data_IF_296114939544
#
_entry.id   IF_296114939544
#
_cell.length_a   1.000
_cell.length_b   1.000
_cell.length_c   1.000
_cell.angle_alpha   90.00
_cell.angle_beta   90.00
_cell.angle_gamma   90.00
#
_symmetry.space_group_name_H-M   'P 1'
#
loop_
_entity.id
_entity.type
_entity.pdbx_description
1 polymer ?
#
# COMPACT_ATOMS: atom_id res chain seq x y z
N UNK A 1 17.82 -13.55 23.91
CA UNK A 1 16.98 -11.59 23.37
C UNK A 1 17.17 -11.72 21.98
N UNK A 2 15.94 -11.88 21.07
CA UNK A 2 15.86 -11.47 19.96
C UNK A 2 16.32 -9.83 19.96
N UNK A 3 17.15 -9.80 18.75
CA UNK A 3 17.57 -8.70 18.91
C UNK A 3 15.99 -7.18 18.46
N UNK A 4 16.67 -6.27 18.82
CA UNK A 4 15.12 -5.34 18.99
C UNK A 4 14.53 -5.10 17.33
N UNK A 5 15.37 -4.85 16.63
CA UNK A 5 15.39 -4.99 15.15
C UNK A 5 14.66 -6.38 14.71
N UNK A 6 15.02 -7.59 15.25
CA UNK A 6 13.95 -8.67 14.74
C UNK A 6 12.46 -8.72 15.25
N UNK A 7 12.05 -7.73 16.33
CA UNK A 7 11.02 -8.17 16.94
C UNK A 7 9.96 -6.55 16.51
N UNK A 8 10.63 -5.75 15.85
CA UNK A 8 10.13 -4.48 15.25
C UNK A 8 10.13 -5.14 14.03
N UNK A 9 10.97 -5.81 12.81
CA UNK A 9 10.55 -6.22 12.05
C UNK A 9 9.08 -7.17 11.86
N UNK A 10 9.18 -7.67 13.20
CA UNK A 10 8.12 -9.17 12.50
C UNK A 10 6.77 -7.84 13.32
N UNK A 11 6.58 -7.26 13.94
CA UNK A 11 5.75 -6.34 14.00
C UNK A 11 4.71 -5.14 13.30
N UNK A 12 6.36 -4.80 12.65
CA UNK A 12 5.73 -3.84 10.62
C UNK A 12 5.11 -5.07 10.15
N UNK A 13 5.78 -6.11 10.13
CA UNK A 13 5.30 -7.27 9.07
C UNK A 13 3.38 -7.76 9.41
N UNK A 14 3.28 -7.80 10.65
CA UNK A 14 1.87 -8.17 11.43
C UNK A 14 0.81 -7.01 10.92
N UNK A 15 1.52 -5.09 10.76
CA UNK A 15 1.03 -4.62 9.98
C UNK A 15 0.40 -4.56 9.00
N UNK A 16 1.47 -5.08 7.95
CA UNK A 16 1.16 -4.80 6.69
C UNK A 16 0.35 -6.28 6.23
N UNK A 17 0.27 -7.09 7.02
CA UNK A 17 -0.65 -8.39 6.75
C UNK A 17 -2.33 -7.68 7.18
N UNK A 18 -2.78 -6.97 7.94
CA UNK A 18 -3.84 -6.91 8.31
C UNK A 18 -4.22 -5.09 6.98
N UNK A 19 -3.37 -4.81 6.25
CA UNK A 19 -3.39 -3.68 5.62
C UNK A 19 -4.81 -4.55 4.39
N UNK A 20 -5.91 -3.46 3.81
CA UNK A 20 -6.69 -4.49 3.04
C UNK A 20 -5.74 -4.65 1.62
N UNK A 21 -4.93 -4.09 1.20
CA UNK A 21 -3.98 -3.61 -0.43
C UNK A 21 -3.06 -4.60 -0.28
N UNK A 22 -2.49 -5.71 0.68
CA UNK A 22 -1.56 -6.38 0.70
C UNK A 22 -2.43 -7.90 1.07
N UNK A 23 -1.39 -8.81 0.34
CA UNK A 23 -1.53 -10.16 0.32
C UNK A 23 -0.68 -10.69 0.72
N UNK A 24 -0.21 -11.93 1.42
CA UNK A 24 1.04 -12.42 1.65
C UNK A 24 0.60 -14.09 1.29
N UNK A 25 1.50 -14.33 0.46
CA UNK A 25 1.50 -15.77 -0.45
C UNK A 25 2.93 -16.35 0.10
N UNK A 26 2.69 -17.60 1.16
CA UNK A 26 3.68 -18.31 1.50
C UNK A 26 4.77 -18.66 0.57
N UNK A 27 5.81 -18.68 0.66
CA UNK A 27 6.76 -18.89 -0.43
C UNK A 27 7.09 -17.61 -1.38
N UNK A 28 5.93 -16.57 -1.78
CA UNK A 28 6.35 -16.13 -2.74
C UNK A 28 6.68 -14.36 -2.34
N UNK A 29 5.58 -14.36 -0.84
CA UNK A 29 6.26 -13.33 -0.20
C UNK A 29 4.72 -12.63 0.09
N UNK A 30 5.37 -10.84 0.65
CA UNK A 30 3.83 -9.93 0.44
C UNK A 30 4.05 -9.32 -1.07
N UNK A 31 2.30 -9.01 -1.80
CA UNK A 31 1.93 -8.50 -2.90
C UNK A 31 0.94 -7.48 -2.62
N UNK A 32 0.90 -6.15 -3.02
CA UNK A 32 -0.18 -5.44 -3.20
C UNK A 32 -1.01 -6.06 -4.57
N UNK A 33 -2.39 -5.85 -4.41
CA UNK A 33 -3.39 -6.39 -4.66
C UNK A 33 -3.03 -5.65 -6.42
N UNK A 34 -3.57 -6.31 -7.63
CA UNK A 34 -3.15 -5.65 -9.15
C UNK A 34 -4.75 -4.71 -9.59
N UNK A 35 -5.55 -4.26 -8.06
CA UNK A 35 -6.07 -3.47 -8.51
C UNK A 35 -6.19 -2.04 -8.16
N UNK A 36 -6.59 -0.78 -9.58
CA UNK A 36 -6.35 0.89 -9.20
C UNK A 36 -7.11 1.14 -7.72
N UNK A 37 -7.45 0.40 -6.64
CA UNK A 37 -7.78 0.66 -5.10
C UNK A 37 -6.31 0.65 -4.41
N UNK A 38 -6.08 -1.07 -4.04
CA UNK A 38 -4.93 -1.55 -3.83
C UNK A 38 -3.89 -0.24 -3.91
N UNK A 39 -3.70 -0.41 -5.17
CA UNK A 39 -2.53 1.19 -6.05
C UNK A 39 -2.55 2.50 -5.45
N UNK A 40 -4.16 2.96 -5.15
CA UNK A 40 -4.18 4.10 -4.75
C UNK A 40 -3.63 3.97 -3.52
N UNK A 41 -4.31 3.54 -2.72
CA UNK A 41 -3.95 3.11 -1.11
C UNK A 41 -2.09 3.28 -1.17
N UNK A 42 -1.47 2.34 -1.69
CA UNK A 42 -0.12 2.66 -1.53
C UNK A 42 0.67 3.89 -2.31
N UNK A 43 0.01 4.35 -3.13
CA UNK A 43 0.56 5.34 -3.50
C UNK A 43 0.31 7.05 -2.36
N UNK A 44 -0.97 6.86 -1.76
CA UNK A 44 -1.29 8.18 -0.85
C UNK A 44 0.01 7.72 0.30
N UNK A 45 -0.26 6.09 0.98
CA UNK A 45 0.99 5.96 1.83
C UNK A 45 2.03 6.44 1.53
N UNK A 46 2.70 6.19 0.31
CA UNK A 46 4.28 6.46 -0.42
C UNK A 46 4.19 8.50 -0.27
N UNK A 47 3.03 8.53 -0.33
CA UNK A 47 3.55 10.20 -1.03
C UNK A 47 3.60 10.66 0.59
N UNK A 48 2.81 10.47 1.48
CA UNK A 48 2.44 11.02 2.82
C UNK A 48 3.85 10.76 3.52
N UNK A 49 4.37 9.27 3.55
CA UNK A 49 5.28 8.83 4.24
C UNK A 49 7.00 9.30 3.85
N UNK A 50 6.80 9.40 2.79
CA UNK A 50 8.14 9.47 1.92
C UNK A 50 8.27 11.30 0.64
N UNK A 51 7.33 11.77 1.01
CA UNK A 51 7.03 13.19 0.37
C UNK A 51 6.74 12.51 -1.66
N UNK A 52 6.75 11.36 -1.93
CA UNK A 52 6.99 10.78 -3.46
C UNK A 52 5.51 12.02 -3.94
N UNK A 53 5.67 12.90 -4.64
CA UNK A 53 4.59 13.77 -5.74
C UNK A 53 4.48 12.36 -6.79
N UNK A 54 4.98 11.65 -7.54
CA UNK A 54 4.98 11.04 -8.43
C UNK A 54 4.81 9.31 -8.31
N UNK A 55 4.58 8.42 -8.82
CA UNK A 55 4.73 7.11 -8.64
C UNK A 55 5.99 7.03 -10.57
N UNK A 56 7.15 6.26 -10.18
CA UNK A 56 7.95 6.05 -11.34
C UNK A 56 7.35 4.81 -11.44
N UNK A 57 6.07 4.81 -11.32
CA UNK A 57 6.05 2.92 -12.35
C UNK A 57 5.53 3.41 -14.12
N UNK A 58 6.09 2.52 -14.67
CA UNK A 58 5.34 2.95 -15.92
C UNK A 58 3.76 2.72 -15.88
N UNK A 59 3.50 4.06 -16.29
CA UNK A 59 1.75 4.07 -16.27
C UNK A 59 0.92 2.92 -17.25
N UNK A 60 1.73 2.33 -17.82
CA UNK A 60 0.77 1.13 -18.49
C UNK A 60 0.94 0.17 -17.96
N UNK A 61 1.50 -0.20 -16.98
CA UNK A 61 1.59 -0.98 -15.79
C UNK A 61 1.18 -0.93 -14.51
N UNK A 62 0.52 0.80 -14.33
CA UNK A 62 -0.20 0.73 -13.31
C UNK A 62 -1.48 1.35 -13.51
N UNK A 63 -2.39 0.17 -13.14
CA UNK A 63 -3.63 0.54 -13.06
C UNK A 63 -3.98 1.74 -12.27
N UNK A 64 -3.48 2.04 -10.89
CA UNK A 64 -4.07 3.69 -10.44
C UNK A 64 -3.81 4.41 -11.44
N UNK A 65 -2.55 4.49 -12.26
CA UNK A 65 -2.47 5.82 -13.40
C UNK A 65 -3.42 5.53 -14.32
N UNK A 66 -3.65 4.45 -14.90
CA UNK A 66 -4.56 3.94 -16.01
C UNK A 66 -6.19 4.70 -15.51
N UNK A 67 -6.19 4.53 -14.39
CA UNK A 67 -7.63 5.12 -13.70
C UNK A 67 -7.43 6.52 -13.80
N UNK A 68 -6.51 6.85 -13.49
CA UNK A 68 -6.49 8.51 -13.82
C UNK A 68 -5.88 8.92 -12.36
N UNK A 69 -4.97 8.11 -11.53
CA UNK A 69 -3.63 8.84 -10.41
C UNK A 69 -4.83 9.44 -9.67
N UNK A 70 -3.99 10.26 -8.64
CA UNK A 70 -4.09 11.08 -7.98
C UNK A 70 -5.33 11.97 -7.94
N UNK A 71 -5.69 11.82 -9.26
CA UNK A 71 -6.61 13.10 -9.61
C UNK A 71 -7.81 12.62 -9.79
N UNK A 72 -7.92 11.20 -9.55
CA UNK A 72 -9.39 10.40 -9.66
C UNK A 72 -9.79 10.03 -8.26
N UNK A 73 -8.89 9.72 -7.22
CA UNK A 73 -8.95 9.17 -6.04
C UNK A 73 -8.84 10.45 -5.01
N UNK A 74 -9.83 10.68 -3.87
CA UNK A 74 -10.13 11.05 -3.17
C UNK A 74 -9.62 10.83 -2.22
N UNK A 75 -8.08 11.26 -1.15
CA UNK A 75 -7.31 10.84 -0.21
C UNK A 75 -8.37 10.07 1.07
N UNK A 76 -9.60 10.95 1.45
CA UNK A 76 -9.88 10.55 2.34
C UNK A 76 -10.75 9.41 2.33
N UNK A 77 -11.58 9.32 1.51
CA UNK A 77 -12.18 7.60 0.86
C UNK A 77 -11.25 7.12 1.13
N UNK A 78 -10.03 6.67 0.35
CA UNK A 78 -9.41 5.44 0.17
C UNK A 78 -9.17 5.28 1.71
N UNK A 79 -8.96 5.54 2.73
CA UNK A 79 -8.57 5.94 4.05
C UNK A 79 -9.72 5.53 4.72
N UNK A 80 -10.83 6.00 4.06
CA UNK A 80 -11.62 5.42 5.14
C UNK A 80 -12.38 4.21 5.69
N UNK A 81 -12.16 3.89 4.43
CA UNK A 81 -12.21 2.45 4.84
C UNK A 81 -11.90 1.35 5.64
N UNK A 82 -10.55 1.98 6.35
CA UNK A 82 -10.19 1.23 7.53
C UNK A 82 -10.72 1.01 9.20
N UNK A 83 -12.04 2.48 9.03
CA UNK A 83 -12.39 2.33 10.40
C UNK A 83 -13.69 2.14 10.78
N UNK A 84 -14.25 1.23 9.87
CA UNK A 84 -15.69 0.80 9.93
C UNK A 84 -15.58 -1.15 9.56
N UNK A 85 -14.76 -1.64 10.21
CA UNK A 85 -15.16 -3.02 10.52
C UNK A 85 -14.95 -3.10 12.00
#
# INVERSE_FOLDING_TARGET
>A
MESSEQGRGKQLVAELVDEPYISYQRGTGYRIENSPDAQAYAAFRLRETCGYSTLQIESTLSRFEQAGGFDRYDRDAVFATDDEW
#
